data_IF_216929319965
#
_entry.id   IF_216929319965
#
_cell.length_a   1.000
_cell.length_b   1.000
_cell.length_c   1.000
_cell.angle_alpha   90.00
_cell.angle_beta   90.00
_cell.angle_gamma   90.00
#
_symmetry.space_group_name_H-M   'P 1'
#
loop_
_entity.id
_entity.type
_entity.pdbx_description
1 polymer ?
#
# COMPACT_ATOMS: atom_id res chain seq x y z
N UNK A 1 7.50 12.92 -6.48
CA UNK A 1 8.78 12.84 -6.02
C UNK A 1 8.77 12.63 -4.64
N UNK A 2 7.95 11.62 -4.14
CA UNK A 2 7.79 11.24 -2.48
C UNK A 2 8.28 9.89 -2.41
N UNK A 3 9.37 9.15 -1.97
CA UNK A 3 9.57 8.06 -1.68
C UNK A 3 8.20 7.83 -0.86
N UNK A 4 7.28 6.80 -1.64
CA UNK A 4 6.29 5.85 -1.15
C UNK A 4 7.15 4.68 -0.15
N UNK A 5 6.87 5.26 1.71
CA UNK A 5 7.27 4.30 2.57
C UNK A 5 6.74 3.47 2.78
N UNK A 6 5.28 3.09 2.22
CA UNK A 6 4.53 1.88 2.29
C UNK A 6 4.57 1.11 1.29
N UNK A 7 5.32 1.19 0.28
CA UNK A 7 5.67 0.45 -1.10
C UNK A 7 7.13 -0.07 -0.49
N UNK A 8 7.98 0.80 -0.27
CA UNK A 8 8.97 0.07 0.32
C UNK A 8 9.01 -0.67 1.40
N UNK A 9 8.04 -0.81 2.39
CA UNK A 9 7.46 -1.50 3.10
C UNK A 9 6.80 -2.57 3.14
N UNK A 10 6.02 -2.70 2.24
CA UNK A 10 5.53 -3.84 1.59
C UNK A 10 6.51 -5.06 0.70
N UNK A 11 7.44 -4.16 -0.33
CA UNK A 11 8.49 -5.33 -0.91
C UNK A 11 9.84 -5.16 -0.40
N UNK A 12 10.19 -4.91 0.84
CA UNK A 12 10.89 -5.37 1.92
C UNK A 12 10.08 -6.37 2.78
N UNK A 13 9.28 -6.51 2.34
CA UNK A 13 8.38 -7.74 3.95
C UNK A 13 8.19 -6.93 5.58
N UNK A 14 8.77 -5.38 5.55
CA UNK A 14 8.35 -4.84 6.61
C UNK A 14 6.91 -4.87 7.44
N UNK A 15 6.05 -4.14 6.14
CA UNK A 15 4.49 -4.75 6.93
C UNK A 15 3.96 -6.00 5.52
N UNK A 16 2.56 -6.78 6.48
CA UNK A 16 1.74 -7.55 5.73
C UNK A 16 1.00 -6.89 5.10
N UNK A 17 0.14 -7.68 3.96
CA UNK A 17 -1.08 -7.48 2.93
C UNK A 17 -1.88 -6.52 3.98
N UNK A 18 -2.36 -6.90 5.13
CA UNK A 18 -3.01 -6.59 5.91
C UNK A 18 -2.92 -5.32 6.70
N UNK A 19 -1.55 -5.13 7.08
CA UNK A 19 -1.20 -3.34 7.74
C UNK A 19 -0.67 -2.81 6.64
N UNK A 20 -0.44 -3.30 5.09
CA UNK A 20 -0.65 -2.26 3.91
C UNK A 20 -1.96 -1.58 3.57
N UNK A 21 -2.89 -1.99 3.27
CA UNK A 21 -4.36 -2.33 3.24
C UNK A 21 -5.23 -1.11 4.57
N UNK A 22 -5.05 -1.47 5.70
CA UNK A 22 -5.02 -0.37 7.01
C UNK A 22 -4.50 0.63 6.66
N UNK A 23 -2.81 0.87 5.94
CA UNK A 23 -2.57 2.45 6.07
C UNK A 23 -2.95 2.73 4.61
N UNK A 24 -3.34 2.00 3.71
CA UNK A 24 -4.13 2.69 2.31
C UNK A 24 -5.79 2.88 2.35
N UNK A 25 -6.47 2.68 3.67
CA UNK A 25 -7.65 3.21 4.09
C UNK A 25 -7.75 4.45 3.91
N UNK A 26 -7.06 5.81 4.47
CA UNK A 26 -7.23 6.68 4.87
C UNK A 26 -6.65 7.53 2.98
N UNK A 27 -5.93 6.56 2.60
CA UNK A 27 -5.17 6.84 1.38
C UNK A 27 -6.18 7.21 0.29
N UNK A 28 -7.43 5.89 0.73
CA UNK A 28 -8.29 5.62 -0.85
C UNK A 28 -8.84 6.79 -1.67
N UNK A 29 -8.94 7.94 -1.07
CA UNK A 29 -9.53 9.09 -1.87
C UNK A 29 -8.21 9.53 -2.52
N UNK A 30 -6.73 8.82 -2.87
CA UNK A 30 -5.88 9.52 -3.98
C UNK A 30 -5.61 7.95 -4.72
N UNK A 31 -5.13 8.81 -5.98
CA UNK A 31 -4.89 7.63 -6.89
C UNK A 31 -3.82 6.83 -6.34
N UNK A 32 -2.96 7.19 -5.26
CA UNK A 32 -1.69 6.21 -4.53
C UNK A 32 -1.92 5.04 -3.38
N UNK A 33 -3.42 5.65 -2.91
CA UNK A 33 -3.64 5.01 -2.16
C UNK A 33 -4.96 3.71 -2.89
N UNK A 34 -5.34 3.99 -3.90
CA UNK A 34 -6.35 3.11 -4.93
C UNK A 34 -5.08 2.09 -5.17
N UNK A 35 -3.94 2.41 -5.45
CA UNK A 35 -2.94 1.75 -6.42
C UNK A 35 -2.23 0.62 -5.39
N UNK A 36 -1.91 1.61 -4.31
CA UNK A 36 -1.89 0.79 -2.97
C UNK A 36 -2.75 -0.79 -2.50
N UNK A 37 -3.85 -0.06 -2.42
CA UNK A 37 -5.37 -1.17 -2.49
C UNK A 37 -5.13 -1.94 -3.47
N UNK A 38 -4.58 -2.12 -5.25
CA UNK A 38 -4.71 -2.72 -5.26
C UNK A 38 -3.62 -3.43 -5.96
N UNK A 39 -2.39 -3.18 -5.33
CA UNK A 39 -0.97 -3.94 -5.17
C UNK A 39 -1.25 -4.82 -4.22
N UNK A 40 -2.28 -4.47 -3.18
CA UNK A 40 -2.58 -5.03 -1.82
C UNK A 40 -3.03 -6.16 -2.53
N UNK A 41 -4.23 -6.02 -3.48
CA UNK A 41 -5.60 -7.13 -3.58
C UNK A 41 -4.92 -8.02 -4.95
N UNK A 42 -4.00 -7.33 -5.86
CA UNK A 42 -3.77 -8.65 -7.05
C UNK A 42 -3.19 -9.88 -6.57
N UNK A 43 -2.14 -9.87 -5.72
CA UNK A 43 -1.45 -11.05 -5.09
C UNK A 43 -2.23 -12.22 -4.20
N UNK A 44 -3.64 -12.27 -5.03
CA UNK A 44 -4.04 -13.51 -4.50
C UNK A 44 -4.16 -14.54 -5.00
#
# INVERSE_FOLDING_TARGET
KIACLEEVAYRMGYINRDQLRELAQPLKKNDYGQYILRLADEKA
#
